data_IF_054091825759
#
_entry.id   IF_054091825759
#
_cell.length_a   1.000
_cell.length_b   1.000
_cell.length_c   1.000
_cell.angle_alpha   90.00
_cell.angle_beta   90.00
_cell.angle_gamma   90.00
#
_symmetry.space_group_name_H-M   'P 1'
#
loop_
_entity.id
_entity.type
_entity.pdbx_description
1 polymer ?
#
# COMPACT_ATOMS: atom_id res chain seq x y z
N UNK A 1 -7.88 -18.82 2.66
CA UNK A 1 -7.33 -17.43 2.28
C UNK A 1 -5.91 -18.42 2.68
N UNK A 2 -5.01 -18.00 1.60
CA UNK A 2 -3.90 -18.93 1.12
C UNK A 2 -2.80 -18.12 2.40
N UNK A 3 -2.91 -18.79 3.36
CA UNK A 3 -1.10 -18.26 4.24
C UNK A 3 -0.19 -17.98 3.30
N UNK A 4 0.82 -16.71 3.12
CA UNK A 4 1.92 -16.75 2.55
C UNK A 4 2.89 -16.08 3.48
N UNK A 5 3.97 -16.76 3.85
CA UNK A 5 4.70 -15.91 4.41
C UNK A 5 5.97 -15.28 3.75
N UNK A 6 6.39 -14.45 3.64
CA UNK A 6 7.67 -13.68 3.15
C UNK A 6 9.15 -13.49 4.39
N UNK A 7 9.72 -14.06 3.94
CA UNK A 7 11.32 -13.30 4.59
C UNK A 7 11.99 -12.17 3.81
N UNK A 8 12.84 -11.75 4.85
CA UNK A 8 13.43 -10.20 4.16
C UNK A 8 13.66 -10.55 3.10
N UNK A 9 14.37 -11.89 2.59
CA UNK A 9 15.47 -11.88 1.51
C UNK A 9 14.26 -11.92 0.16
N UNK A 10 13.24 -12.59 0.22
CA UNK A 10 11.97 -12.89 -0.46
C UNK A 10 11.34 -11.18 -0.67
N UNK A 11 10.86 -10.50 0.60
CA UNK A 11 10.11 -9.30 0.29
C UNK A 11 10.88 -7.92 -0.61
N UNK A 12 12.40 -8.63 -0.04
CA UNK A 12 13.69 -7.57 -0.47
C UNK A 12 13.94 -7.55 -2.30
N UNK A 13 13.42 -9.17 -2.60
CA UNK A 13 13.62 -9.69 -3.79
C UNK A 13 12.12 -8.61 -4.70
N UNK A 14 10.47 -9.15 -4.04
CA UNK A 14 9.88 -8.18 -4.50
C UNK A 14 10.29 -6.99 -4.79
N UNK A 15 10.12 -6.30 -3.91
CA UNK A 15 10.59 -5.16 -3.47
C UNK A 15 11.29 -4.06 -4.80
N UNK A 16 12.74 -5.18 -5.13
CA UNK A 16 13.57 -4.71 -5.98
C UNK A 16 12.77 -5.01 -7.65
N UNK A 17 11.82 -6.13 -7.73
CA UNK A 17 11.39 -6.26 -8.74
C UNK A 17 10.62 -5.37 -9.15
N UNK A 18 9.86 -5.08 -8.49
CA UNK A 18 8.09 -4.51 -8.33
C UNK A 18 8.76 -2.77 -9.15
N UNK A 19 9.91 -2.27 -8.07
CA UNK A 19 10.97 -1.00 -8.54
C UNK A 19 11.09 -1.06 -9.88
N UNK A 20 11.20 -1.99 -10.19
CA UNK A 20 11.91 -1.97 -11.63
C UNK A 20 10.77 -2.05 -12.84
N UNK A 21 9.58 -2.14 -12.26
CA UNK A 21 8.78 -2.24 -13.13
C UNK A 21 7.77 -0.64 -13.21
N UNK A 22 7.56 -0.12 -11.73
CA UNK A 22 7.49 1.19 -11.75
C UNK A 22 8.58 2.28 -12.63
N UNK A 23 9.65 1.65 -12.34
CA UNK A 23 10.75 2.25 -13.45
C UNK A 23 10.02 2.45 -15.19
N UNK A 24 10.13 1.17 -15.48
CA UNK A 24 9.78 1.37 -16.69
C UNK A 24 8.41 1.61 -16.94
N UNK A 25 7.56 1.82 -16.14
CA UNK A 25 6.70 2.68 -16.22
C UNK A 25 6.72 4.11 -16.41
N UNK A 26 7.72 4.56 -16.39
CA UNK A 26 8.05 6.15 -16.53
C UNK A 26 7.97 6.53 -14.95
N UNK A 27 7.89 5.95 -13.92
CA UNK A 27 7.99 6.54 -12.48
C UNK A 27 9.27 7.36 -12.63
N UNK A 28 9.54 8.52 -11.92
CA UNK A 28 10.69 8.95 -11.58
C UNK A 28 10.54 9.69 -10.04
N UNK A 29 11.02 9.68 -9.26
CA UNK A 29 11.29 10.87 -8.17
C UNK A 29 10.25 11.72 -7.64
N UNK A 30 9.35 11.99 -6.84
CA UNK A 30 9.08 12.79 -6.87
C UNK A 30 7.67 12.93 -7.44
N UNK A 31 7.17 11.76 -7.93
CA UNK A 31 5.63 11.23 -8.28
C UNK A 31 4.99 10.59 -7.85
N UNK A 32 3.67 11.30 -7.37
CA UNK A 32 3.17 10.55 -6.89
C UNK A 32 1.96 9.58 -7.12
N UNK A 33 1.58 8.48 -6.43
CA UNK A 33 0.87 7.31 -6.75
C UNK A 33 0.23 6.91 -5.51
N UNK A 34 -1.31 7.01 -6.14
CA UNK A 34 -2.24 6.31 -5.38
C UNK A 34 -2.11 4.85 -5.41
N UNK A 35 -2.31 4.20 -4.22
CA UNK A 35 -2.32 2.82 -3.61
C UNK A 35 -3.90 2.71 -3.09
N UNK A 36 -4.67 2.03 -3.86
CA UNK A 36 -6.20 1.69 -3.42
C UNK A 36 -6.24 0.08 -3.09
N UNK A 37 -5.68 -0.68 -2.09
CA UNK A 37 -5.53 -1.92 -1.88
C UNK A 37 -5.80 -2.43 -0.63
N UNK A 38 -6.45 -3.74 -0.29
CA UNK A 38 -6.01 -4.33 0.56
C UNK A 38 -5.12 -4.28 1.53
N UNK A 39 -5.08 -4.45 2.57
CA UNK A 39 -3.77 -4.91 3.74
C UNK A 39 -3.28 -6.27 2.96
N UNK A 40 -2.87 -6.22 1.92
CA UNK A 40 -2.18 -7.60 1.60
C UNK A 40 -0.57 -7.45 1.08
N UNK A 41 0.54 -7.92 1.12
CA UNK A 41 1.71 -8.27 0.93
C UNK A 41 2.24 -7.21 -0.37
N UNK A 42 1.44 -7.38 -1.02
CA UNK A 42 1.46 -6.47 -2.18
C UNK A 42 1.45 -5.09 -2.05
N UNK A 43 0.46 -4.66 -1.57
CA UNK A 43 0.56 -3.19 -0.82
C UNK A 43 1.46 -2.90 0.14
N UNK A 44 2.09 -3.62 0.91
CA UNK A 44 3.74 -3.24 1.62
C UNK A 44 4.58 -3.19 0.43
N UNK A 45 4.51 -4.12 -0.41
CA UNK A 45 5.46 -4.34 -1.39
C UNK A 45 5.44 -2.59 -2.67
N UNK A 46 4.65 -2.25 -2.92
CA UNK A 46 4.08 -1.29 -3.39
C UNK A 46 4.55 0.15 -2.53
N UNK A 47 4.14 0.01 -1.41
CA UNK A 47 4.50 1.07 -0.36
C UNK A 47 6.48 1.55 -0.70
N UNK A 48 6.60 0.34 -0.36
CA UNK A 48 8.23 -0.06 -0.19
C UNK A 48 9.09 0.45 -1.27
N UNK A 49 8.51 0.34 -2.57
CA UNK A 49 8.55 0.72 -3.99
C UNK A 49 8.76 1.62 -4.13
N UNK A 50 7.61 2.55 -4.19
CA UNK A 50 7.49 3.67 -3.79
C UNK A 50 8.58 4.24 -2.86
N UNK A 51 8.35 4.61 -1.99
CA UNK A 51 9.91 4.99 -0.64
C UNK A 51 11.02 4.29 -1.44
N UNK A 52 11.34 3.31 -1.89
CA UNK A 52 12.66 2.92 -2.54
C UNK A 52 13.01 3.89 -3.89
N UNK A 53 12.66 4.49 -4.58
CA UNK A 53 12.65 4.85 -5.90
C UNK A 53 12.42 6.63 -5.09
N UNK A 54 12.15 6.82 -4.28
CA UNK A 54 11.39 8.54 -3.63
C UNK A 54 10.18 9.01 -4.30
N UNK A 55 9.37 8.03 -5.05
CA UNK A 55 7.71 8.11 -5.15
C UNK A 55 7.26 8.41 -3.51
N UNK A 56 5.91 9.34 -4.12
CA UNK A 56 5.37 9.48 -2.88
C UNK A 56 3.98 8.69 -3.02
N UNK A 57 4.21 7.89 -2.45
CA UNK A 57 2.97 7.31 -2.56
C UNK A 57 1.62 7.93 -1.39
N UNK A 58 0.10 7.34 -1.88
CA UNK A 58 -0.78 8.25 -1.12
C UNK A 58 -1.31 6.57 -0.89
N UNK A 59 -1.88 5.87 0.37
CA UNK A 59 -3.02 5.57 0.14
C UNK A 59 -4.23 5.74 0.25
N UNK A 60 -5.12 5.15 -0.18
CA UNK A 60 -6.39 5.65 -0.12
C UNK A 60 -7.02 4.05 0.60
N UNK A 61 -8.13 4.22 1.84
CA UNK A 61 -8.71 3.17 2.07
C UNK A 61 -9.32 2.71 1.19
N UNK A 62 -9.43 0.66 0.97
CA UNK A 62 -10.12 0.68 0.09
C UNK A 62 -11.69 0.22 -0.09
N UNK A 63 -12.32 0.80 0.96
CA UNK A 63 -13.69 1.17 1.00
C UNK A 63 -14.32 2.60 0.96
N UNK A 64 -13.38 3.45 0.35
CA UNK A 64 -13.73 4.51 -0.24
C UNK A 64 -14.50 4.92 -1.13
N UNK A 65 -15.07 5.82 -1.68
CA UNK A 65 -15.58 5.87 -2.83
C UNK A 65 -14.87 6.42 -4.13
N UNK A 66 -15.80 5.87 -5.30
CA UNK A 66 -14.59 6.27 -6.53
C UNK A 66 -14.56 8.27 -6.96
N UNK A 67 -15.54 8.85 -5.92
CA UNK A 67 -15.33 10.60 -5.76
C UNK A 67 -14.38 10.57 -4.63
N UNK A 68 -14.47 9.65 -3.65
CA UNK A 68 -13.13 9.78 -2.93
C UNK A 68 -11.57 9.65 -3.35
N UNK A 69 -11.57 8.62 -4.49
CA UNK A 69 -10.31 8.45 -4.97
C UNK A 69 -10.47 9.93 -5.88
N UNK A 70 -11.15 10.12 -6.89
CA UNK A 70 -11.04 10.97 -7.77
C UNK A 70 -10.78 12.53 -7.45
N UNK A 71 -11.10 12.22 -6.10
CA UNK A 71 -10.39 14.24 -5.24
C UNK A 71 -9.47 13.74 -4.77
N UNK A 72 -8.40 12.76 -4.49
CA UNK A 72 -7.31 12.77 -3.93
C UNK A 72 -6.33 12.71 -4.76
N UNK A 73 -6.99 11.86 -6.16
CA UNK A 73 -6.05 11.95 -7.26
C UNK A 73 -5.80 13.21 -7.68
N UNK A 74 -6.65 14.14 -7.71
CA UNK A 74 -6.39 15.73 -8.34
C UNK A 74 -5.94 16.71 -7.58
N UNK A 75 -5.68 16.06 -6.55
CA UNK A 75 -5.67 16.79 -5.02
C UNK A 75 -3.76 16.81 -5.07
N UNK A 76 -2.89 15.35 -4.91
CA UNK A 76 -2.11 15.65 -5.41
C UNK A 76 -1.32 15.30 -6.63
N UNK A 77 -2.24 15.13 -7.63
CA UNK A 77 -1.66 15.21 -8.95
C UNK A 77 -1.00 13.82 -9.02
N UNK A 78 -1.83 13.10 -8.38
CA UNK A 78 -1.00 11.60 -9.25
C UNK A 78 -0.90 10.78 -10.58
N UNK A 79 0.12 10.10 -10.70
CA UNK A 79 0.27 9.59 -12.11
C UNK A 79 0.01 8.42 -12.41
N UNK A 80 -0.03 7.67 -11.30
CA UNK A 80 -0.39 5.86 -11.16
C UNK A 80 -1.17 5.73 -9.73
N UNK A 81 -2.35 4.86 -10.60
CA UNK A 81 -3.00 4.17 -9.53
C UNK A 81 -2.16 2.77 -9.32
N UNK A 82 -2.08 1.92 -8.15
CA UNK A 82 -2.06 0.68 -8.04
C UNK A 82 -3.42 0.42 -7.23
N UNK A 83 -4.16 -0.77 -7.89
CA UNK A 83 -5.08 -1.65 -7.12
C UNK A 83 -5.30 -3.31 -7.32
N UNK A 84 -6.30 -4.08 -6.58
CA UNK A 84 -6.49 -4.83 -6.90
C UNK A 84 -7.88 -5.10 -7.93
N UNK A 85 -8.04 -6.41 -8.37
CA UNK A 85 -9.63 -6.56 -9.06
C UNK A 85 -10.53 -6.62 -8.35
N UNK A 86 -10.60 -7.22 -7.23
CA UNK A 86 -11.58 -7.21 -6.10
C UNK A 86 -10.58 -8.04 -4.95
N UNK A 87 -11.62 -7.50 -3.74
CA UNK A 87 -10.95 -8.28 -2.45
C UNK A 87 -12.16 -8.31 -1.47
N UNK A 88 -12.09 -9.41 -0.66
CA UNK A 88 -13.12 -9.99 0.59
C UNK A 88 -12.75 -9.06 1.87
N UNK A 89 -13.99 -8.43 2.37
CA UNK A 89 -14.50 -7.95 3.25
C UNK A 89 -15.63 -8.35 4.28
N UNK A 90 -15.63 -9.03 5.32
CA UNK A 90 -16.78 -9.23 6.10
C UNK A 90 -17.50 -10.43 5.68
N UNK A 91 -16.56 -11.15 4.63
CA UNK A 91 -17.61 -12.11 3.66
C UNK A 91 -18.19 -12.08 2.02
N UNK A 92 -17.97 -10.43 2.03
CA UNK A 92 -18.30 -10.12 0.73
C UNK A 92 -17.23 -9.00 -0.40
N UNK A 93 -17.36 -10.05 -1.46
CA UNK A 93 -16.44 -9.34 -2.34
C UNK A 93 -16.79 -8.15 -2.97
N UNK A 94 -15.80 -6.92 -2.49
CA UNK A 94 -15.72 -5.48 -3.43
C UNK A 94 -14.76 -5.54 -4.19
N UNK A 95 -15.32 -4.94 -5.45
CA UNK A 95 -14.56 -5.33 -6.58
C UNK A 95 -13.96 -3.65 -6.73
N UNK A 96 -12.86 -3.31 -6.47
CA UNK A 96 -11.78 -2.37 -6.30
C UNK A 96 -11.77 -1.55 -7.93
N UNK A 97 -11.51 -2.62 -9.00
CA UNK A 97 -10.93 -2.00 -9.90
C UNK A 97 -12.35 -1.07 -10.68
N UNK A 98 -13.51 -2.09 -10.47
CA UNK A 98 -14.68 -0.73 -10.69
C UNK A 98 -14.50 0.26 -9.85
N UNK A 99 -14.46 0.63 -8.77
CA UNK A 99 -14.55 1.90 -7.75
C UNK A 99 -13.54 2.80 -8.34
N UNK A 100 -12.12 2.03 -8.63
CA UNK A 100 -10.77 3.05 -9.22
C UNK A 100 -11.83 3.14 -11.35
N UNK A 101 -11.85 2.70 -11.89
CA UNK A 101 -12.37 2.94 -12.80
C UNK A 101 -13.52 3.81 -13.13
N UNK A 102 -14.56 3.64 -12.10
CA UNK A 102 -15.37 4.85 -12.02
C UNK A 102 -14.59 6.39 -11.48
N UNK A 103 -14.02 6.12 -10.81
CA UNK A 103 -13.34 7.43 -10.06
C UNK A 103 -12.31 8.32 -11.05
N UNK A 104 -12.00 7.06 -12.31
CA UNK A 104 -10.72 7.87 -13.41
C UNK A 104 -11.98 8.90 -14.38
N UNK A 105 -13.41 7.74 -14.77
CA UNK A 105 -13.90 8.32 -16.20
C UNK A 105 -14.86 9.54 -15.65
N UNK A 106 -14.44 9.90 -14.07
CA UNK A 106 -15.25 11.56 -13.46
C UNK A 106 -14.24 12.09 -13.46
N UNK A 107 -13.24 11.96 -14.09
CA UNK A 107 -12.25 13.37 -14.03
C UNK A 107 -10.84 12.96 -13.37
N UNK A 108 -10.20 12.13 -13.75
CA UNK A 108 -8.46 11.78 -13.35
C UNK A 108 -7.50 12.43 -14.66
N UNK A 109 -7.38 13.44 -15.11
CA UNK A 109 -6.85 13.68 -16.75
C UNK A 109 -4.69 13.34 -16.09
N UNK A 110 -4.45 13.21 -14.20
CA UNK A 110 -2.84 13.34 -14.79
C UNK A 110 -3.06 11.82 -14.51
N UNK A 111 -3.31 10.55 -14.50
CA UNK A 111 -3.50 9.93 -14.04
C UNK A 111 -2.85 8.88 -15.66
N UNK A 112 -1.43 8.44 -15.74
CA UNK A 112 -0.93 8.10 -17.33
C UNK A 112 -1.18 6.48 -17.35
N UNK A 113 -1.19 5.07 -15.88
CA UNK A 113 -1.02 4.09 -15.51
C UNK A 113 -2.20 3.72 -14.70
N UNK A 114 -2.53 2.35 -14.55
CA UNK A 114 -3.46 2.10 -13.46
C UNK A 114 -2.44 0.48 -13.69
N UNK A 115 -1.70 -0.35 -12.45
CA UNK A 115 -1.33 -1.38 -12.06
C UNK A 115 -2.55 -2.43 -11.19
N UNK A 116 -2.99 -3.14 -11.65
CA UNK A 116 -3.45 -3.77 -11.09
C UNK A 116 -3.26 -5.29 -10.64
N UNK A 117 -3.33 -5.60 -9.64
CA UNK A 117 -3.12 -7.38 -8.87
C UNK A 117 -3.94 -8.09 -8.85
N UNK A 118 -4.07 -8.97 -9.46
CA UNK A 118 -4.90 -9.99 -9.41
C UNK A 118 -4.94 -11.17 -8.03
N UNK A 119 -6.03 -10.39 -7.18
CA UNK A 119 -6.18 -11.01 -5.68
C UNK A 119 -7.32 -12.10 -5.48
N UNK A 120 -8.53 -11.74 -6.86
CA UNK A 120 -9.69 -12.84 -6.67
C UNK A 120 -9.74 -13.49 -7.74
N UNK A 121 -9.25 -13.04 -8.98
CA UNK A 121 -9.66 -13.52 -10.32
C UNK A 121 -10.69 -13.10 -10.47
N UNK A 122 -11.33 -12.25 -10.64
CA UNK A 122 -12.31 -11.39 -10.59
C UNK A 122 -12.62 -10.73 -11.94
N UNK A 123 -13.81 -11.09 -12.80
CA UNK A 123 -13.92 -10.63 -14.26
C UNK A 123 -14.04 -8.87 -14.01
N UNK A 124 -13.12 -8.21 -14.66
CA UNK A 124 -12.67 -6.84 -14.90
C UNK A 124 -12.63 -6.29 -16.18
N UNK A 125 -12.96 -5.30 -16.64
CA UNK A 125 -13.03 -4.30 -17.52
C UNK A 125 -11.68 -3.59 -17.45
N UNK A 126 -10.56 -4.13 -18.90
CA UNK A 126 -9.51 -3.55 -19.06
C UNK A 126 -9.23 -2.37 -20.29
N UNK A 127 -8.76 -1.52 -19.42
CA UNK A 127 -8.22 -0.41 -20.64
C UNK A 127 -6.54 -0.70 -21.15
N UNK A 128 -6.38 -1.00 -22.02
CA UNK A 128 -5.22 -1.25 -23.08
C UNK A 128 -4.31 -0.82 -23.09
N UNK A 129 -4.50 0.82 -22.83
CA UNK A 129 -3.90 1.57 -23.19
C UNK A 129 -3.49 1.75 -21.71
N UNK A 130 -4.24 2.11 -20.47
CA UNK A 130 -3.76 2.69 -19.70
C UNK A 130 -3.34 1.60 -18.03
N UNK A 131 -4.23 0.01 -18.42
CA UNK A 131 -4.00 -0.73 -17.43
C UNK A 131 -3.46 -1.79 -17.47
N UNK A 132 -2.30 -2.31 -16.69
CA UNK A 132 -0.91 -2.96 -16.53
C UNK A 132 -1.45 -3.77 -15.79
N UNK A 133 -1.05 -5.20 -16.12
CA UNK A 133 -1.56 -6.31 -14.67
C UNK A 133 0.24 -6.68 -13.89
N UNK A 134 -0.09 -6.31 -12.96
CA UNK A 134 1.06 -6.35 -11.94
C UNK A 134 2.18 -7.93 -12.01
N UNK A 135 1.28 -9.08 -12.64
CA UNK A 135 2.69 -10.18 -12.56
C UNK A 135 3.01 -10.01 -14.14
N UNK A 136 2.37 -9.44 -15.17
CA UNK A 136 2.82 -9.61 -16.35
C UNK A 136 3.96 -8.04 -17.06
N UNK A 137 4.13 -6.96 -15.66
CA UNK A 137 4.74 -6.43 -16.11
C UNK A 137 6.30 -6.65 -14.96
N UNK A 138 6.30 -7.46 -13.94
CA UNK A 138 7.34 -7.73 -13.06
C UNK A 138 8.31 -8.40 -14.03
N UNK A 139 10.05 -8.03 -14.10
CA UNK A 139 11.26 -8.35 -14.93
C UNK A 139 10.96 -9.83 -14.60
N UNK A 140 11.48 -11.17 -15.37
CA UNK A 140 11.94 -12.52 -15.18
C UNK A 140 13.18 -12.41 -14.31
N UNK A 141 14.09 -11.78 -14.56
CA UNK A 141 15.44 -10.92 -13.65
C UNK A 141 15.18 -11.00 -12.17
N UNK A 142 15.73 -11.06 -11.18
CA UNK A 142 15.68 -11.02 -9.81
C UNK A 142 17.53 -9.64 -9.76
N UNK A 143 16.85 -8.43 -10.56
CA UNK A 143 17.95 -7.34 -10.61
C UNK A 143 17.54 -6.42 -9.45
N UNK A 144 19.03 -6.41 -8.58
CA UNK A 144 19.17 -5.22 -7.89
C UNK A 144 18.84 -3.80 -8.55
N UNK A 145 18.30 -2.96 -7.91
CA UNK A 145 17.67 -2.08 -8.02
C UNK A 145 18.18 -0.93 -7.04
N UNK A 146 19.18 -0.30 -7.36
CA UNK A 146 19.33 0.63 -6.25
C UNK A 146 18.40 1.63 -5.32
N UNK A 147 18.61 2.00 -4.18
CA UNK A 147 17.18 2.87 -3.04
C UNK A 147 17.76 4.05 -3.93
N UNK A 148 16.57 4.87 -3.81
CA UNK A 148 17.08 6.70 -4.44
C UNK A 148 17.85 7.74 -3.08
N UNK A 149 19.07 7.87 -3.71
CA UNK A 149 19.70 9.17 -2.44
C UNK A 149 17.85 10.45 -2.22
N UNK A 150 17.85 10.30 -0.27
CA UNK A 150 16.41 10.77 -0.27
C UNK A 150 17.04 12.12 0.98
N UNK A 151 16.82 13.06 0.74
CA UNK A 151 17.19 14.45 1.95
C UNK A 151 16.26 13.99 3.18
N UNK A 152 16.39 14.32 4.39
CA UNK A 152 15.40 14.13 5.72
C UNK A 152 14.33 14.50 5.22
N UNK A 153 14.30 15.84 4.66
CA UNK A 153 13.25 16.64 4.10
C UNK A 153 12.81 15.92 3.35
N UNK A 154 12.77 14.96 2.54
CA UNK A 154 11.91 14.96 1.35
C UNK A 154 11.08 13.65 1.87
N UNK A 155 9.76 14.05 0.68
CA UNK A 155 8.10 13.56 0.76
C UNK A 155 8.25 12.19 1.19
N UNK A 156 8.00 11.21 1.75
CA UNK A 156 7.64 9.74 2.09
C UNK A 156 6.26 9.70 1.39
N UNK A 157 5.28 10.24 1.87
CA UNK A 157 3.78 9.85 1.81
C UNK A 157 2.73 11.23 1.66
N UNK A 158 1.82 11.19 1.05
CA UNK A 158 0.69 11.96 1.51
C UNK A 158 0.11 10.90 1.76
N UNK A 159 -0.98 11.15 3.09
CA UNK A 159 -2.30 10.60 3.50
C UNK A 159 -3.83 11.68 4.11
N UNK A 160 -4.67 11.32 3.59
CA UNK A 160 -5.64 12.27 3.72
C UNK A 160 -6.50 12.21 4.61
N UNK A 161 -6.82 12.89 5.73
CA UNK A 161 -8.01 12.80 6.60
C UNK A 161 -9.02 13.65 6.41
N UNK A 162 -10.17 13.72 6.77
CA UNK A 162 -11.32 14.37 6.70
C UNK A 162 -10.96 15.34 7.42
N UNK A 163 -11.30 16.48 6.88
CA UNK A 163 -10.94 17.85 6.62
C UNK A 163 -12.42 18.70 7.48
N UNK A 164 -12.00 19.47 8.64
CA UNK A 164 -13.12 19.76 9.28
C UNK A 164 -14.37 20.99 8.36
N UNK A 165 -13.58 21.06 7.07
CA UNK A 165 -14.23 21.94 5.82
C UNK A 165 -14.98 21.02 4.35
N UNK A 166 -15.08 19.63 4.65
CA UNK A 166 -15.57 18.83 3.76
C UNK A 166 -14.72 18.18 3.03
N UNK A 167 -13.54 19.24 2.27
CA UNK A 167 -12.40 18.92 1.34
C UNK A 167 -11.47 17.92 2.22
N UNK A 168 -11.24 16.68 1.51
CA UNK A 168 -9.78 16.35 2.12
C UNK A 168 -8.52 16.78 2.66
N UNK A 169 -7.72 16.26 3.50
CA UNK A 169 -6.74 17.46 3.55
C UNK A 169 -5.28 16.45 3.40
N UNK A 170 -4.47 16.52 2.65
CA UNK A 170 -3.37 15.29 2.53
C UNK A 170 -1.84 15.76 3.46
N UNK A 171 -2.29 15.31 4.25
CA UNK A 171 -0.78 15.05 5.26
C UNK A 171 0.40 14.75 4.73
N UNK A 172 0.85 15.74 4.65
CA UNK A 172 2.50 15.17 4.07
C UNK A 172 3.37 14.81 5.66
N UNK A 173 4.25 13.67 5.25
CA UNK A 173 5.48 13.25 6.53
C UNK A 173 6.45 13.20 5.50
N UNK A 174 7.53 13.73 6.42
CA UNK A 174 9.15 13.92 5.39
C UNK A 174 9.40 12.33 5.81
N UNK A 175 10.70 12.05 5.03
CA UNK A 175 11.26 10.92 5.36
C UNK A 175 12.06 10.51 6.83
N UNK A 176 12.84 11.25 7.06
CA UNK A 176 14.10 10.82 8.43
C UNK A 176 13.01 10.96 9.58
N UNK A 177 11.83 12.05 9.78
CA UNK A 177 11.81 12.72 11.24
C UNK A 177 10.29 11.35 11.33
N UNK A 178 9.94 10.86 10.04
CA UNK A 178 9.08 10.11 10.69
C UNK A 178 9.30 9.01 10.78
N UNK A 179 10.02 7.82 10.01
CA UNK A 179 10.83 6.85 10.20
C UNK A 179 11.56 6.55 11.60
N UNK A 180 12.01 7.65 11.51
CA UNK A 180 12.81 7.37 13.47
C UNK A 180 11.45 7.58 14.45
N UNK A 181 10.39 8.52 14.38
CA UNK A 181 9.69 8.56 15.32
C UNK A 181 9.09 6.47 15.71
N UNK A 182 8.94 6.25 13.92
CA UNK A 182 8.18 4.81 14.02
C UNK A 182 9.40 3.90 14.46
N UNK A 183 10.18 3.57 14.64
CA UNK A 183 11.51 2.93 15.37
C UNK A 183 11.62 3.25 16.55
N UNK A 184 11.58 4.45 17.12
CA UNK A 184 11.47 4.77 18.95
C UNK A 184 10.05 4.25 19.09
N UNK A 185 9.01 4.53 18.62
CA UNK A 185 7.86 4.21 19.60
C UNK A 185 7.34 2.34 19.14
N UNK A 186 7.83 1.75 18.22
CA UNK A 186 7.86 0.61 18.23
C UNK A 186 8.63 -0.11 19.73
N UNK A 187 10.52 0.43 19.48
CA UNK A 187 11.47 -0.34 20.48
C UNK A 187 10.76 0.32 21.93
N UNK A 188 10.23 1.57 21.87
CA UNK A 188 10.24 2.02 23.94
C UNK A 188 8.54 1.78 24.01
N UNK A 189 7.27 2.00 23.08
CA UNK A 189 6.22 1.65 23.77
C UNK A 189 5.39 0.46 23.44
N UNK A 190 6.02 -0.28 22.63
CA UNK A 190 5.33 -1.84 22.28
C UNK A 190 6.39 -2.89 22.75
N UNK A 191 7.42 -2.11 22.98
CA UNK A 191 9.06 -3.18 23.58
C UNK A 191 9.44 -4.29 22.80
N UNK A 192 9.21 -4.04 21.70
CA UNK A 192 9.08 -5.11 20.74
C UNK A 192 10.51 -5.40 20.40
N UNK A 193 10.47 -6.66 20.34
CA UNK A 193 11.72 -7.36 20.32
C UNK A 193 12.14 -7.83 18.79
N UNK A 194 13.55 -8.58 18.69
CA UNK A 194 13.78 -9.18 17.15
C UNK A 194 13.32 -10.72 17.01
N UNK A 195 12.55 -11.26 18.31
CA UNK A 195 11.53 -12.34 18.55
C UNK A 195 10.60 -12.21 18.01
N UNK A 196 9.94 -11.28 18.05
CA UNK A 196 8.72 -10.91 18.82
C UNK A 196 7.87 -10.99 17.14
N UNK A 197 6.45 -11.57 17.08
CA UNK A 197 5.73 -11.54 15.70
C UNK A 197 4.73 -10.34 16.49
N UNK A 198 5.12 -9.48 15.69
CA UNK A 198 3.88 -7.93 15.82
C UNK A 198 2.70 -8.03 15.01
N UNK A 199 1.49 -7.84 15.33
CA UNK A 199 0.32 -8.00 14.85
C UNK A 199 -0.53 -6.74 15.08
N UNK A 200 -0.17 -5.78 14.10
CA UNK A 200 -1.12 -4.72 14.22
C UNK A 200 -2.39 -4.81 12.90
N UNK A 201 -3.76 -4.56 13.91
CA UNK A 201 -4.84 -5.28 13.50
C UNK A 201 -5.77 -4.20 12.32
N UNK A 202 -5.04 -2.78 12.47
CA UNK A 202 -5.15 -1.99 11.32
C UNK A 202 -5.34 -1.85 10.20
N UNK A 203 -5.57 -0.95 9.45
CA UNK A 203 -5.83 -0.95 7.40
C UNK A 203 -4.36 0.30 7.75
N UNK A 204 -3.91 -0.21 6.46
CA UNK A 204 -3.05 0.53 6.23
C UNK A 204 -3.10 1.85 5.24
N UNK A 205 -4.84 1.76 4.92
CA UNK A 205 -5.42 3.38 4.53
C UNK A 205 -5.70 4.47 6.12
N UNK A 206 -4.98 4.12 6.97
CA UNK A 206 -4.89 4.55 8.15
C UNK A 206 -3.38 5.32 8.90
N UNK A 207 -2.89 6.28 9.58
CA UNK A 207 -1.18 6.31 10.03
C UNK A 207 -1.42 5.29 10.81
N UNK A 208 -2.17 4.29 11.93
CA UNK A 208 -1.80 3.44 12.54
C UNK A 208 -1.50 2.20 11.42
N UNK A 209 -1.79 2.03 10.94
CA UNK A 209 -1.27 1.17 9.36
C UNK A 209 -0.05 1.43 8.77
N UNK A 210 0.07 2.53 8.20
CA UNK A 210 1.84 3.14 7.77
C UNK A 210 2.46 3.05 9.09
N UNK A 211 2.08 3.27 10.35
CA UNK A 211 3.49 3.47 11.04
C UNK A 211 3.54 1.92 11.83
N UNK A 212 2.59 1.31 12.17
CA UNK A 212 2.74 0.00 13.00
C UNK A 212 2.13 -1.11 12.25
N UNK A 213 1.87 -0.83 10.73
CA UNK A 213 1.77 -2.40 10.50
C UNK A 213 3.12 -2.41 8.90
N UNK A 214 3.23 -1.26 8.65
CA UNK A 214 4.47 -1.67 7.44
C UNK A 214 5.76 -0.49 8.50
N UNK A 215 5.92 0.62 8.52
CA UNK A 215 7.54 1.09 8.77
C UNK A 215 8.36 0.89 9.66
N UNK A 216 7.66 0.88 11.16
CA UNK A 216 8.05 0.49 11.93
C UNK A 216 8.63 -0.71 12.56
N UNK A 217 7.39 -1.66 12.53
CA UNK A 217 8.08 -2.84 12.44
C UNK A 217 9.09 -3.58 11.38
N UNK A 218 9.20 -3.41 10.29
CA UNK A 218 9.87 -3.55 9.23
C UNK A 218 11.01 -2.55 9.54
N UNK A 219 11.54 -1.74 10.09
CA UNK A 219 12.37 -0.85 10.39
C UNK A 219 13.25 -1.67 11.78
N UNK A 220 12.20 -1.93 12.31
CA UNK A 220 12.91 -2.75 13.49
C UNK A 220 13.42 -3.73 13.23
N UNK A 221 13.22 -4.58 12.25
CA UNK A 221 13.86 -5.79 12.00
C UNK A 221 12.68 -7.11 12.21
N UNK A 222 11.83 -6.75 13.12
CA UNK A 222 10.64 -7.68 13.54
C UNK A 222 9.52 -8.76 12.39
N UNK A 223 9.09 -9.32 12.80
CA UNK A 223 7.85 -10.21 12.33
C UNK A 223 6.89 -9.66 12.24
N UNK A 224 6.23 -8.87 10.69
CA UNK A 224 5.05 -8.95 10.95
C UNK A 224 3.47 -9.85 10.60
N UNK A 225 2.61 -9.92 11.16
CA UNK A 225 1.64 -10.54 11.16
C UNK A 225 0.29 -9.77 10.36
N UNK A 226 0.15 -9.70 9.02
CA UNK A 226 -1.11 -9.04 8.46
C UNK A 226 -2.22 -10.00 7.77
N UNK A 227 -3.58 -9.68 8.22
CA UNK A 227 -4.34 -10.38 8.50
C UNK A 227 -5.71 -9.38 7.26
N UNK A 228 -5.74 -9.82 6.58
CA UNK A 228 -6.79 -8.98 5.43
C UNK A 228 -8.80 -9.26 5.71
N UNK A 229 -8.72 -10.10 6.88
CA UNK A 229 -9.75 -10.66 6.96
C UNK A 229 -10.53 -9.37 8.23
N UNK A 230 -12.17 -10.29 8.89
CA UNK A 230 -12.40 -9.73 9.60
C UNK A 230 -12.34 -10.05 11.19
N UNK A 231 -12.55 -9.19 12.48
CA UNK A 231 -11.96 -9.74 13.69
C UNK A 231 -13.67 -10.80 14.14
N UNK A 232 -14.50 -10.61 13.49
CA UNK A 232 -15.55 -11.34 13.61
C UNK A 232 -16.08 -12.47 12.65
N UNK A 233 -15.00 -13.24 11.71
CA UNK A 233 -15.59 -13.62 10.45
C UNK A 233 -14.34 -14.64 10.36
N UNK A 234 -14.47 -16.09 10.37
CA UNK A 234 -15.87 -16.40 10.62
C UNK A 234 -17.00 -16.57 11.16
N UNK A 235 -16.38 -16.27 12.45
CA UNK A 235 -16.65 -16.42 14.13
C UNK A 235 -16.12 -15.22 14.79
N UNK A 236 -16.64 -14.71 16.05
CA UNK A 236 -16.19 -13.35 16.77
C UNK A 236 -15.21 -13.82 17.26
N UNK A 237 -14.80 -14.79 17.59
CA UNK A 237 -13.49 -15.33 18.23
C UNK A 237 -11.89 -15.62 17.29
N UNK A 238 -12.26 -14.91 15.72
CA UNK A 238 -11.03 -15.03 15.00
C UNK A 238 -10.04 -14.27 15.31
N UNK A 239 -9.54 -13.28 16.09
CA UNK A 239 -8.13 -13.16 16.53
C UNK A 239 -7.69 -14.19 17.55
N UNK A 240 -8.73 -14.64 18.63
CA UNK A 240 -7.80 -15.13 19.43
C UNK A 240 -7.16 -16.41 18.41
N UNK A 241 -8.16 -17.25 17.61
CA UNK A 241 -7.75 -18.14 16.56
C UNK A 241 -6.46 -18.00 16.14
N UNK A 242 -6.66 -16.82 15.81
CA UNK A 242 -4.54 -16.18 14.86
C UNK A 242 -4.12 -15.88 16.04
N UNK A 243 -4.39 -15.65 17.21
CA UNK A 243 -3.26 -15.61 18.52
C UNK A 243 -2.37 -16.90 18.76
N UNK A 244 -3.27 -17.66 18.82
CA UNK A 244 -3.04 -18.87 19.53
C UNK A 244 -2.20 -19.94 18.60
N UNK A 245 -2.08 -19.34 17.40
CA UNK A 245 -1.42 -20.22 15.66
C UNK A 245 -0.44 -20.01 15.62
#
# INVERSE_FOLDING_TARGET
>A
NKKVTLTYNELFNKVNSFSNALIQSSMVKGDRVIIYMPTIPEAIIAMLSCARLGLIHSIVFAGFSSESIKNRINDCGAKLVITVDAFKRNGKIIKSKKTVDVALSLGCPSIEKCIIFNNLSEKIEIDKKRDLWWDEILPTDNKFIPPEKMSAEDLLFILYTSGSTGKPKGIIHSTAGYLLNCILTNKWVFDLKESDIFWCTADIGWITGHSYVVYGPLATGSTVLIYDGAPTYPKVDRFWDIIEK
#
